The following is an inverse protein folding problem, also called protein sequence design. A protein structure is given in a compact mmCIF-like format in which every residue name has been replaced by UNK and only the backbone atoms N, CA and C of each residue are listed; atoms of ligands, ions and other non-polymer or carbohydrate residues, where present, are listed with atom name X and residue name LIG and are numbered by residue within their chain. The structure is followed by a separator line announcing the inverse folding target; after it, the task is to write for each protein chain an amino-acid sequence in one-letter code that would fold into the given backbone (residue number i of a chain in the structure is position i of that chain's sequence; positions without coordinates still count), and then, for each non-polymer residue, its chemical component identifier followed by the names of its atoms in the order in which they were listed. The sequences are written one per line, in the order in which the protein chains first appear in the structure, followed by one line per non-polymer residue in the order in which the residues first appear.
data_IF_021772794632
#
_entry.id   IF_021772794632
#
_cell.length_a   1.000
_cell.length_b   1.000
_cell.length_c   1.000
_cell.angle_alpha   90.00
_cell.angle_beta   90.00
_cell.angle_gamma   90.00
#
_symmetry.space_group_name_H-M   'P 1'
#
loop_
_entity.id
_entity.type
_entity.pdbx_description
1 polymer ?
#
# COMPACT_ATOMS: atom_id res chain seq x y z
N UNK A 1 37.38 18.95 12.61
CA UNK A 1 35.72 18.50 13.18
C UNK A 1 35.43 20.18 12.80
N UNK A 2 34.58 19.93 11.40
CA UNK A 2 33.48 20.99 10.42
C UNK A 2 32.17 21.58 11.51
N UNK A 3 32.28 22.11 12.12
CA UNK A 3 31.07 22.31 12.95
C UNK A 3 29.73 22.54 12.15
N UNK A 4 29.28 21.59 11.86
CA UNK A 4 27.45 21.07 11.42
C UNK A 4 27.40 21.76 9.92
N UNK A 5 28.39 22.50 9.00
CA UNK A 5 28.29 22.81 7.88
C UNK A 5 27.47 22.66 6.73
N UNK A 6 27.01 21.52 7.05
CA UNK A 6 26.85 20.45 5.58
C UNK A 6 25.38 20.03 6.64
N UNK A 7 25.13 20.06 7.82
CA UNK A 7 24.04 19.38 8.54
C UNK A 7 21.98 20.13 7.37
N UNK A 8 21.74 19.40 7.07
CA UNK A 8 21.09 20.00 6.04
C UNK A 8 19.67 19.17 6.79
N UNK A 9 18.70 19.92 7.20
CA UNK A 9 17.62 19.91 8.08
C UNK A 9 16.87 18.42 7.48
N UNK A 10 16.93 17.23 8.43
CA UNK A 10 15.73 16.08 7.41
C UNK A 10 14.61 16.73 6.86
N UNK A 11 14.21 17.17 5.39
CA UNK A 11 12.68 17.66 4.99
C UNK A 11 11.54 16.19 4.95
N UNK A 12 11.11 16.04 6.40
CA UNK A 12 9.79 14.85 6.36
C UNK A 12 9.19 14.45 5.04
N UNK A 13 9.33 13.86 4.65
CA UNK A 13 8.80 13.02 3.25
C UNK A 13 7.36 13.37 3.77
N UNK A 14 6.29 13.77 2.48
CA UNK A 14 4.88 13.72 2.13
C UNK A 14 4.25 12.73 2.84
N UNK A 15 3.55 12.71 3.66
CA UNK A 15 2.28 11.44 3.86
C UNK A 15 1.74 11.35 2.73
N UNK A 16 1.49 10.34 2.58
CA UNK A 16 0.29 9.90 1.49
C UNK A 16 -0.97 9.14 2.07
N UNK A 17 -2.21 10.03 2.19
CA UNK A 17 -3.36 9.19 2.25
C UNK A 17 -3.95 8.18 1.05
N UNK A 18 -3.94 6.66 2.00
CA UNK A 18 -4.54 5.55 0.74
C UNK A 18 -6.34 5.50 0.99
N UNK A 19 -6.46 5.07 -0.07
CA UNK A 19 -8.20 4.48 0.12
C UNK A 19 -8.46 3.18 0.40
N UNK A 20 -7.15 2.44 0.43
CA UNK A 20 -6.83 1.19 0.61
C UNK A 20 -7.74 0.84 2.18
N UNK A 21 -8.49 0.02 2.09
CA UNK A 21 -8.87 -0.87 3.28
C UNK A 21 -8.39 -1.46 3.56
N UNK A 22 -7.84 -1.70 4.86
CA UNK A 22 -6.49 -2.83 5.25
C UNK A 22 -7.32 -4.27 5.62
N UNK A 23 -8.54 -4.33 6.12
CA UNK A 23 -9.44 -5.48 6.28
C UNK A 23 -9.74 -5.86 4.96
N UNK A 24 -9.78 -5.41 4.25
CA UNK A 24 -10.45 -5.63 2.69
C UNK A 24 -9.01 -6.60 2.36
N UNK A 25 -8.45 -5.78 2.20
CA UNK A 25 -6.78 -6.11 1.73
C UNK A 25 -6.46 -7.42 1.90
N UNK A 26 -6.33 -7.91 3.38
CA UNK A 26 -6.21 -9.10 4.46
C UNK A 26 -7.01 -10.18 3.78
N UNK A 27 -8.73 -9.65 3.77
CA UNK A 27 -9.61 -10.60 3.25
C UNK A 27 -9.23 -11.25 1.96
N UNK A 28 -8.85 -10.44 1.06
CA UNK A 28 -8.73 -10.84 -0.39
C UNK A 28 -7.28 -11.43 -0.47
N UNK A 29 -6.32 -11.35 0.05
CA UNK A 29 -5.14 -12.18 0.28
C UNK A 29 -5.78 -13.57 0.78
N UNK A 30 -6.35 -13.65 1.97
CA UNK A 30 -6.75 -15.05 3.11
C UNK A 30 -7.57 -16.19 1.69
N UNK A 31 -8.54 -15.30 0.75
CA UNK A 31 -9.71 -15.96 -0.61
C UNK A 31 -8.45 -16.38 -1.58
N UNK A 32 -7.20 -15.64 -1.67
CA UNK A 32 -6.71 -15.73 -3.23
C UNK A 32 -5.22 -16.73 -2.81
N UNK A 33 -5.55 -17.33 -1.50
CA UNK A 33 -4.48 -18.56 -0.66
C UNK A 33 -4.67 -19.60 -1.33
N UNK A 34 -3.43 -19.78 -2.17
CA UNK A 34 -3.24 -21.11 -3.35
C UNK A 34 -4.07 -20.78 -4.29
N UNK A 35 -4.40 -19.70 -5.07
CA UNK A 35 -5.18 -19.25 -6.59
C UNK A 35 -4.17 -18.47 -6.84
N UNK A 36 -4.29 -18.42 -8.17
CA UNK A 36 -3.86 -17.66 -9.63
C UNK A 36 -4.12 -16.87 -9.84
N UNK A 37 -4.30 -15.34 -10.04
CA UNK A 37 -4.88 -14.27 -10.39
C UNK A 37 -4.73 -13.14 -9.64
N UNK A 38 -5.87 -12.21 -10.01
CA UNK A 38 -6.07 -10.78 -8.84
C UNK A 38 -7.34 -10.31 -8.46
N UNK A 39 -7.65 -9.72 -7.70
CA UNK A 39 -8.66 -9.08 -7.02
C UNK A 39 -8.28 -7.65 -7.08
N UNK A 40 -9.45 -6.77 -7.79
CA UNK A 40 -9.41 -5.32 -7.77
C UNK A 40 -10.81 -4.99 -6.85
N UNK A 41 -10.90 -4.30 -5.64
CA UNK A 41 -12.32 -3.89 -5.29
C UNK A 41 -12.15 -2.11 -5.25
N UNK A 42 -13.07 -1.79 -5.86
CA UNK A 42 -13.17 -0.07 -6.19
C UNK A 42 -14.91 0.22 -5.78
N UNK A 43 -14.34 1.30 -5.16
CA UNK A 43 -15.59 1.93 -4.98
C UNK A 43 -16.26 2.87 -5.81
N UNK A 44 -17.42 2.07 -6.49
CA UNK A 44 -17.81 2.84 -7.56
C UNK A 44 -18.50 4.10 -7.88
N UNK A 45 -18.52 4.96 -6.56
CA UNK A 45 -19.03 6.23 -6.03
C UNK A 45 -17.91 7.52 -6.49
N UNK A 46 -16.66 6.96 -5.90
CA UNK A 46 -15.49 7.47 -5.52
C UNK A 46 -14.66 7.42 -6.75
N UNK A 47 -14.59 6.03 -7.20
CA UNK A 47 -13.55 5.62 -8.21
C UNK A 47 -12.15 4.85 -7.31
N UNK A 48 -11.94 5.47 -6.06
CA UNK A 48 -11.07 4.61 -5.37
C UNK A 48 -10.44 3.34 -4.73
N UNK A 49 -9.25 2.87 -5.06
CA UNK A 49 -9.46 1.17 -4.79
C UNK A 49 -9.06 1.41 -3.22
N UNK A 50 -9.85 0.19 -3.02
CA UNK A 50 -10.22 0.12 -1.99
C UNK A 50 -9.11 -1.34 -1.04
N UNK A 51 -9.13 -2.43 -2.83
CA UNK A 51 -8.17 -3.19 -2.32
C UNK A 51 -7.96 -4.09 -3.52
N UNK A 52 -6.36 -4.50 -3.75
CA UNK A 52 -6.08 -4.68 -4.76
C UNK A 52 -5.07 -5.85 -4.22
N UNK A 53 -4.90 -7.19 -4.89
CA UNK A 53 -4.58 -8.48 -4.35
C UNK A 53 -3.87 -8.94 -5.74
N UNK A 54 -2.95 -9.54 -5.79
CA UNK A 54 -2.47 -10.53 -7.02
C UNK A 54 -1.58 -11.62 -6.01
N UNK A 55 -2.16 -12.81 -6.78
CA UNK A 55 -1.78 -13.83 -6.31
C UNK A 55 -1.32 -14.88 -7.46
N UNK A 56 0.00 -15.69 -7.25
CA UNK A 56 0.73 -16.31 -6.07
C UNK A 56 1.45 -14.19 -5.11
N UNK A 57 1.20 -14.68 -4.11
CA UNK A 57 1.61 -12.82 -3.55
C UNK A 57 3.40 -13.71 -2.89
N UNK A 58 4.13 -12.65 -2.80
CA UNK A 58 5.39 -13.42 -2.36
C UNK A 58 5.23 -12.28 -0.88
N UNK A 59 6.07 -12.50 0.15
CA UNK A 59 6.76 -11.84 1.38
C UNK A 59 7.67 -10.82 0.97
N UNK A 60 7.14 -9.16 1.07
CA UNK A 60 7.92 -8.35 0.37
C UNK A 60 8.96 -7.97 0.91
#
# INVERSE_FOLDING_TARGET
YENGTYDTAAIAGKNIYLSLDVKLQALGEKLMTNKVGSIVAIDPKTGGILCMVSAPTYDP
#
